data_IF_664057102360
#
_entry.id   IF_664057102360
#
_cell.length_a   1.000
_cell.length_b   1.000
_cell.length_c   1.000
_cell.angle_alpha   90.00
_cell.angle_beta   90.00
_cell.angle_gamma   90.00
#
_symmetry.space_group_name_H-M   'P 1'
#
loop_
_entity.id
_entity.type
_entity.pdbx_description
1 polymer ?
#
# COMPACT_ATOMS: atom_id res chain seq x y z
N UNK A 1 12.53 -58.50 25.01
CA UNK A 1 13.58 -58.23 24.32
C UNK A 1 13.69 -57.94 22.89
N UNK A 2 13.24 -56.97 23.01
CA UNK A 2 14.24 -56.20 21.48
C UNK A 2 14.18 -56.48 19.96
N UNK A 3 14.55 -55.52 19.07
CA UNK A 3 14.58 -54.30 18.78
C UNK A 3 13.88 -53.50 17.27
N UNK A 4 13.02 -53.32 16.88
CA UNK A 4 13.16 -52.24 16.36
C UNK A 4 14.08 -51.61 15.26
N UNK A 5 13.68 -51.18 13.98
CA UNK A 5 14.30 -50.38 12.97
C UNK A 5 12.96 -49.87 12.35
N UNK A 6 11.97 -49.20 12.39
CA UNK A 6 11.44 -48.02 11.88
C UNK A 6 11.94 -46.86 11.94
N UNK A 7 12.97 -47.02 10.59
CA UNK A 7 13.21 -45.61 9.94
C UNK A 7 12.31 -45.25 8.57
N UNK A 8 11.43 -44.49 8.42
CA UNK A 8 10.75 -44.10 7.61
C UNK A 8 10.59 -42.28 7.95
N UNK A 9 11.44 -41.52 7.29
CA UNK A 9 11.67 -39.97 7.53
C UNK A 9 10.02 -39.61 7.75
N UNK A 10 9.23 -38.82 8.09
CA UNK A 10 8.10 -37.92 8.11
C UNK A 10 8.37 -36.45 7.66
N UNK A 11 7.35 -36.63 6.18
CA UNK A 11 7.92 -35.25 5.23
C UNK A 11 7.48 -34.21 5.93
N UNK A 12 7.93 -32.96 4.98
CA UNK A 12 7.15 -31.63 6.07
C UNK A 12 5.39 -31.24 5.68
N UNK A 13 5.07 -31.82 5.90
CA UNK A 13 3.43 -31.35 6.12
C UNK A 13 3.57 -29.91 6.43
N UNK A 14 4.16 -29.33 6.66
CA UNK A 14 3.72 -27.57 7.24
C UNK A 14 3.46 -26.62 6.29
N UNK A 15 4.20 -26.97 5.04
CA UNK A 15 4.17 -26.11 4.13
C UNK A 15 3.27 -26.05 2.80
N UNK A 16 2.73 -27.44 2.81
CA UNK A 16 1.24 -27.42 2.11
C UNK A 16 0.59 -26.84 2.07
N UNK A 17 -0.25 -26.43 3.44
CA UNK A 17 -1.03 -25.27 3.71
C UNK A 17 -1.50 -24.13 3.36
N UNK A 18 -0.27 -23.60 3.10
CA UNK A 18 -0.23 -22.48 2.10
C UNK A 18 -0.70 -22.34 1.08
N UNK A 19 -0.64 -22.80 -0.17
CA UNK A 19 -0.13 -23.28 -1.58
C UNK A 19 -2.03 -23.92 -1.85
N UNK A 20 -2.27 -24.88 -0.86
CA UNK A 20 -3.68 -24.98 -0.70
C UNK A 20 -4.77 -24.16 -0.74
N UNK A 21 -4.29 -22.98 0.50
CA UNK A 21 -4.95 -21.76 0.12
C UNK A 21 -5.32 -20.60 -0.95
N UNK A 22 -4.06 -20.57 -1.59
CA UNK A 22 -4.19 -19.88 -3.01
C UNK A 22 -4.46 -20.24 -4.16
N UNK A 23 -4.68 -21.79 -3.77
CA UNK A 23 -4.81 -22.71 -5.28
C UNK A 23 -6.69 -22.25 -5.24
N UNK A 24 -7.25 -22.76 -4.14
CA UNK A 24 -8.41 -22.82 -3.75
C UNK A 24 -9.79 -21.50 -3.89
N UNK A 25 -8.93 -20.21 -4.07
CA UNK A 25 -9.57 -19.14 -3.44
C UNK A 25 -9.02 -18.26 -5.31
N UNK A 26 -9.37 -18.36 -6.29
CA UNK A 26 -9.09 -17.81 -7.97
C UNK A 26 -10.52 -18.37 -7.62
N UNK A 27 -11.20 -17.03 -7.83
CA UNK A 27 -12.83 -16.44 -8.38
C UNK A 27 -12.14 -17.08 -10.15
N UNK A 28 -13.22 -17.32 -10.06
CA UNK A 28 -13.61 -17.94 -11.79
C UNK A 28 -13.95 -16.28 -12.69
N UNK A 29 -13.39 -16.35 -13.15
CA UNK A 29 -13.34 -14.94 -14.37
C UNK A 29 -14.38 -15.33 -14.63
N UNK A 30 -15.01 -14.61 -14.10
CA UNK A 30 -16.44 -13.91 -14.90
C UNK A 30 -16.33 -12.96 -16.25
N UNK A 31 -16.69 -13.74 -16.98
CA UNK A 31 -16.60 -12.94 -18.70
C UNK A 31 -17.76 -12.31 -18.59
N UNK A 32 -17.42 -10.63 -18.08
CA UNK A 32 -17.94 -9.70 -18.56
C UNK A 32 -18.39 -9.30 -20.08
N UNK A 33 -19.90 -10.12 -19.87
CA UNK A 33 -20.68 -9.56 -21.32
C UNK A 33 -20.97 -8.65 -21.54
N UNK A 34 -20.72 -7.69 -21.84
CA UNK A 34 -20.78 -6.15 -22.14
C UNK A 34 -22.51 -6.08 -23.52
N UNK A 35 -23.02 -5.32 -23.28
CA UNK A 35 -24.52 -5.24 -23.67
C UNK A 35 -23.85 -4.77 -24.97
N UNK A 36 -23.97 -4.77 -26.39
CA UNK A 36 -23.68 -4.19 -27.14
C UNK A 36 -24.10 -2.44 -27.35
N UNK A 37 -24.83 -1.96 -26.93
CA UNK A 37 -24.94 -0.53 -26.66
C UNK A 37 -24.12 -0.49 -26.31
N UNK A 38 -23.29 -0.66 -25.03
CA UNK A 38 -22.33 -0.25 -24.15
C UNK A 38 -20.48 -1.42 -24.92
N UNK A 39 -20.46 -1.41 -25.91
CA UNK A 39 -19.23 -1.73 -26.78
C UNK A 39 -18.81 -0.43 -27.55
N UNK A 40 -17.96 -0.04 -27.48
CA UNK A 40 -17.12 0.96 -28.26
C UNK A 40 -17.22 0.90 -29.28
N UNK A 41 -17.85 2.75 -29.67
CA UNK A 41 -18.53 2.82 -31.33
C UNK A 41 -17.56 2.18 -32.54
N UNK A 42 -16.05 2.09 -32.21
CA UNK A 42 -14.94 2.11 -33.17
C UNK A 42 -13.87 1.29 -33.17
N UNK A 43 -13.64 0.65 -33.45
CA UNK A 43 -12.81 -1.11 -32.75
C UNK A 43 -11.38 -0.54 -33.18
N UNK A 44 -11.29 0.66 -34.38
CA UNK A 44 -9.78 0.71 -35.27
C UNK A 44 -9.12 1.67 -34.97
N UNK A 45 -9.42 2.68 -34.12
CA UNK A 45 -8.53 3.39 -33.33
C UNK A 45 -7.56 2.84 -32.24
N UNK A 46 -7.38 1.82 -31.81
CA UNK A 46 -6.84 1.37 -30.72
C UNK A 46 -5.28 1.83 -31.36
N UNK A 47 -4.37 2.67 -30.49
CA UNK A 47 -3.08 2.39 -30.55
C UNK A 47 -2.00 1.36 -31.10
N UNK A 48 -1.13 1.60 -31.52
CA UNK A 48 -0.11 0.81 -31.83
C UNK A 48 0.17 -0.16 -30.58
N UNK A 49 -0.08 -1.28 -30.56
CA UNK A 49 0.99 -2.71 -30.40
C UNK A 49 0.99 -2.17 -28.21
N UNK A 50 0.71 -3.47 -27.77
CA UNK A 50 1.47 -3.63 -26.50
C UNK A 50 2.71 -3.56 -26.94
N UNK A 51 3.56 -2.41 -25.72
CA UNK A 51 4.94 -2.61 -25.98
C UNK A 51 5.20 -4.18 -25.29
N UNK A 52 6.32 -4.55 -26.18
CA UNK A 52 6.78 -5.77 -26.25
C UNK A 52 6.90 -6.22 -24.81
N UNK A 53 7.60 -5.21 -23.79
CA UNK A 53 8.01 -5.11 -22.44
C UNK A 53 7.40 -5.04 -21.63
N UNK A 54 6.07 -5.06 -22.16
CA UNK A 54 4.34 -5.24 -20.77
C UNK A 54 4.30 -6.96 -21.24
N UNK A 55 4.06 -7.32 -22.37
CA UNK A 55 3.84 -8.92 -22.79
C UNK A 55 4.79 -10.04 -22.25
N UNK A 56 6.50 -9.36 -22.12
CA UNK A 56 7.55 -9.81 -21.65
C UNK A 56 7.53 -9.72 -20.05
N UNK A 57 6.92 -8.86 -19.35
CA UNK A 57 6.20 -8.29 -18.40
C UNK A 57 5.76 -9.87 -17.52
N UNK A 58 4.51 -9.50 -18.22
CA UNK A 58 3.62 -10.80 -17.81
C UNK A 58 4.23 -11.98 -18.18
N UNK A 59 4.82 -12.74 -19.12
CA UNK A 59 5.79 -13.73 -19.10
C UNK A 59 6.58 -13.70 -18.27
N UNK A 60 7.64 -12.93 -17.66
CA UNK A 60 8.39 -12.96 -16.64
C UNK A 60 7.63 -13.15 -15.41
N UNK A 61 6.74 -12.75 -15.34
CA UNK A 61 5.95 -12.90 -13.88
C UNK A 61 5.31 -13.83 -13.95
N UNK A 62 4.99 -14.95 -14.65
CA UNK A 62 4.20 -16.12 -14.64
C UNK A 62 5.21 -17.45 -14.79
N UNK A 63 6.59 -17.42 -15.22
CA UNK A 63 7.44 -18.07 -15.23
C UNK A 63 7.66 -18.29 -13.87
N UNK A 64 8.11 -20.27 -13.25
CA UNK A 64 8.17 -20.07 -11.76
C UNK A 64 9.61 -19.35 -11.39
N UNK A 65 9.78 -18.79 -10.98
CA UNK A 65 11.01 -18.19 -10.46
C UNK A 65 11.95 -19.04 -9.33
N UNK A 66 13.09 -19.63 -9.89
CA UNK A 66 14.39 -20.27 -9.36
C UNK A 66 14.52 -19.06 -8.71
N UNK A 67 14.87 -19.50 -7.41
CA UNK A 67 15.34 -18.12 -6.37
C UNK A 67 16.72 -18.46 -6.44
N UNK A 68 16.61 -16.91 -7.20
CA UNK A 68 18.00 -16.32 -7.69
C UNK A 68 18.65 -15.50 -5.87
N UNK A 69 19.08 -16.37 -5.80
CA UNK A 69 20.32 -16.30 -4.67
C UNK A 69 21.74 -16.01 -5.26
N UNK A 70 22.38 -15.31 -5.33
CA UNK A 70 23.74 -15.31 -5.30
C UNK A 70 24.36 -15.75 -4.53
N UNK A 71 25.06 -16.80 -4.50
CA UNK A 71 25.50 -17.61 -2.59
C UNK A 71 26.87 -16.32 -3.29
N UNK A 72 27.46 -15.21 -1.93
CA UNK A 72 28.21 -14.84 -1.90
C UNK A 72 29.55 -15.43 -1.54
N UNK A 73 29.98 -16.59 -1.46
CA UNK A 73 30.82 -17.34 -1.10
C UNK A 73 31.35 -16.71 0.60
N UNK A 74 30.61 -16.53 1.50
CA UNK A 74 30.76 -15.59 2.89
C UNK A 74 31.44 -16.98 3.39
N UNK A 75 31.00 -18.36 3.53
CA UNK A 75 31.81 -19.22 4.28
C UNK A 75 33.31 -19.39 3.76
N UNK A 76 33.51 -18.97 2.46
CA UNK A 76 34.93 -18.93 2.35
C UNK A 76 35.38 -17.78 2.61
N UNK A 77 34.92 -16.54 3.08
CA UNK A 77 35.43 -16.00 3.47
C UNK A 77 35.76 -15.57 5.15
N UNK A 78 34.80 -16.36 5.74
CA UNK A 78 35.40 -17.06 7.29
C UNK A 78 36.09 -17.97 7.04
N UNK A 79 36.42 -19.05 6.09
CA UNK A 79 37.51 -19.66 6.27
C UNK A 79 38.54 -19.36 6.25
N UNK A 80 39.17 -18.09 5.77
CA UNK A 80 39.90 -17.90 5.50
C UNK A 80 41.02 -16.35 6.45
N UNK A 81 40.00 -16.54 7.72
CA UNK A 81 40.46 -16.05 8.72
C UNK A 81 41.12 -16.80 9.52
N UNK A 82 42.05 -17.44 9.30
CA UNK A 82 43.52 -17.85 10.19
C UNK A 82 44.01 -16.93 10.96
N UNK A 83 44.35 -16.92 12.22
CA UNK A 83 45.26 -16.29 13.51
C UNK A 83 44.77 -16.56 14.60
N UNK A 84 45.51 -17.35 15.33
CA UNK A 84 46.12 -17.01 16.66
C UNK A 84 45.11 -17.61 17.91
N UNK A 85 45.34 -18.36 18.48
CA UNK A 85 45.04 -18.70 20.19
C UNK A 85 44.79 -17.80 20.86
N UNK A 86 43.36 -17.54 21.75
CA UNK A 86 42.85 -17.45 22.68
C UNK A 86 41.79 -17.95 23.05
N UNK A 87 41.56 -18.61 24.22
CA UNK A 87 40.34 -18.90 24.65
C UNK A 87 39.13 -18.12 24.99
N UNK A 88 38.47 -18.48 24.03
CA UNK A 88 37.05 -17.57 23.70
C UNK A 88 35.91 -18.83 23.07
N UNK A 89 34.84 -19.15 23.82
CA UNK A 89 34.43 -19.78 23.07
C UNK A 89 33.61 -19.19 21.47
N UNK A 90 33.44 -20.21 20.64
CA UNK A 90 33.17 -20.10 19.22
C UNK A 90 31.71 -19.57 19.37
N UNK A 91 31.54 -18.36 18.76
CA UNK A 91 30.17 -17.96 18.47
C UNK A 91 28.77 -19.15 17.90
N UNK A 92 29.46 -20.30 17.04
CA UNK A 92 29.13 -21.09 16.26
C UNK A 92 28.39 -22.34 17.59
N UNK A 93 29.38 -22.41 19.00
CA UNK A 93 28.75 -23.53 19.94
C UNK A 93 28.02 -22.96 20.49
N UNK A 94 27.87 -21.73 21.12
CA UNK A 94 26.72 -20.86 21.48
C UNK A 94 25.87 -21.24 21.13
N UNK A 95 25.19 -20.99 19.32
CA UNK A 95 24.12 -20.66 18.58
C UNK A 95 24.06 -22.38 18.98
N UNK A 96 24.41 -23.39 18.90
CA UNK A 96 24.41 -24.34 18.76
C UNK A 96 23.85 -25.23 20.54
N UNK A 97 24.12 -24.18 21.27
CA UNK A 97 23.67 -24.75 22.84
C UNK A 97 22.11 -23.94 22.95
N UNK A 98 22.48 -22.91 22.37
CA UNK A 98 20.82 -21.98 22.42
C UNK A 98 19.97 -22.45 21.69
N UNK A 99 20.09 -23.60 20.27
CA UNK A 99 19.17 -24.35 19.58
C UNK A 99 18.95 -25.63 20.24
N UNK A 100 19.83 -25.97 21.09
CA UNK A 100 19.20 -27.25 21.56
C UNK A 100 18.72 -27.00 23.30
N UNK A 101 18.90 -25.96 24.18
CA UNK A 101 17.95 -25.23 24.83
C UNK A 101 16.44 -25.39 24.63
N UNK A 102 16.39 -24.68 23.36
CA UNK A 102 15.27 -24.24 22.81
C UNK A 102 14.44 -25.63 22.32
N UNK A 103 15.47 -26.59 22.11
CA UNK A 103 14.57 -27.71 21.30
C UNK A 103 14.20 -28.65 22.49
N UNK A 104 14.65 -28.40 24.18
CA UNK A 104 14.39 -28.89 25.50
C UNK A 104 13.47 -28.51 25.73
N UNK A 105 12.40 -27.49 25.07
CA UNK A 105 11.18 -27.65 25.42
C UNK A 105 10.40 -27.95 24.42
N UNK A 106 9.45 -28.89 24.67
CA UNK A 106 8.74 -29.12 23.45
C UNK A 106 7.65 -28.12 22.91
N UNK A 107 7.06 -27.96 22.11
CA UNK A 107 6.34 -26.86 21.45
C UNK A 107 4.80 -27.08 22.77
N UNK A 108 4.69 -25.33 22.67
CA UNK A 108 4.02 -24.89 24.24
C UNK A 108 2.44 -25.81 24.02
N UNK A 109 2.30 -26.89 24.35
CA UNK A 109 1.04 -27.74 23.90
C UNK A 109 -0.24 -26.76 25.06
N UNK A 110 -0.98 -25.67 24.76
CA UNK A 110 -2.07 -25.42 25.11
C UNK A 110 -2.27 -23.86 24.36
N UNK A 111 -3.23 -23.72 23.43
CA UNK A 111 -3.77 -22.65 23.16
C UNK A 111 -2.63 -22.28 21.95
N UNK A 112 -2.84 -23.01 20.68
CA UNK A 112 -3.57 -22.41 19.60
C UNK A 112 -4.32 -21.24 19.92
N UNK A 113 -3.97 -20.22 21.06
CA UNK A 113 -5.49 -18.85 20.37
C UNK A 113 -5.70 -18.89 19.47
N UNK A 114 -7.03 -19.36 19.60
CA UNK A 114 -7.70 -18.68 18.48
C UNK A 114 -7.65 -17.50 18.33
N UNK A 115 -6.81 -16.73 18.04
CA UNK A 115 -6.80 -15.42 17.42
C UNK A 115 -8.16 -15.42 16.73
N UNK A 116 -8.89 -14.92 17.53
CA UNK A 116 -10.24 -14.74 17.01
C UNK A 116 -9.80 -13.71 16.03
N UNK A 117 -10.23 -14.35 14.58
CA UNK A 117 -10.11 -13.43 13.18
C UNK A 117 -10.95 -12.44 13.26
N UNK A 118 -10.17 -11.32 13.91
CA UNK A 118 -11.04 -10.30 13.69
C UNK A 118 -10.80 -9.57 11.95
N UNK A 119 -12.45 -9.99 12.62
CA UNK A 119 -13.29 -9.64 10.78
C UNK A 119 -12.95 -8.11 10.95
N UNK A 120 -12.93 -7.32 9.49
CA UNK A 120 -12.67 -5.85 9.43
C UNK A 120 -13.11 -5.62 8.27
N UNK A 121 -14.48 -4.90 8.07
CA UNK A 121 -14.85 -3.69 7.05
C UNK A 121 -14.31 -2.91 6.38
N UNK A 122 -13.94 -2.99 5.47
CA UNK A 122 -13.09 -2.09 4.50
C UNK A 122 -14.08 -1.77 3.31
N UNK A 123 -13.56 -0.32 3.19
CA UNK A 123 -14.88 0.21 1.62
C UNK A 123 -13.88 0.71 0.85
N UNK A 124 -13.91 0.80 -0.13
CA UNK A 124 -13.34 1.65 -1.41
C UNK A 124 -13.97 2.79 -1.83
N UNK A 125 -13.40 4.07 -1.70
CA UNK A 125 -14.46 4.97 -2.61
C UNK A 125 -14.01 4.93 -4.24
N UNK A 126 -14.99 5.12 -5.09
CA UNK A 126 -14.91 5.29 -6.36
C UNK A 126 -15.84 6.18 -6.40
N UNK A 127 -14.98 7.66 -7.02
CA UNK A 127 -15.32 9.36 -6.57
C UNK A 127 -14.12 9.93 -7.23
N UNK A 128 -15.08 11.06 -7.80
CA UNK A 128 -13.79 11.90 -8.41
C UNK A 128 -14.42 13.90 -7.46
N UNK A 129 -13.46 13.81 -7.32
CA UNK A 129 -13.30 15.72 -6.68
C UNK A 129 -14.25 16.50 -7.16
N UNK A 130 -14.74 17.63 -6.51
CA UNK A 130 -15.79 18.51 -7.32
C UNK A 130 -14.55 19.76 -7.60
N UNK A 131 -14.83 19.68 -9.01
CA UNK A 131 -14.07 20.87 -9.74
C UNK A 131 -13.56 22.36 -8.93
N UNK A 132 -12.28 22.53 -8.42
CA UNK A 132 -12.24 23.78 -7.94
C UNK A 132 -13.12 24.41 -6.85
N UNK A 133 -13.73 23.62 -5.67
CA UNK A 133 -14.86 23.81 -4.75
C UNK A 133 -14.26 22.56 -3.37
N UNK A 134 -13.04 23.27 -2.49
CA UNK A 134 -12.60 22.34 -1.44
C UNK A 134 -13.83 21.76 -0.76
N UNK A 135 -14.99 22.90 -0.34
CA UNK A 135 -15.79 22.35 0.20
C UNK A 135 -17.13 21.77 0.02
N UNK A 136 -17.44 21.89 -0.91
CA UNK A 136 -18.29 20.66 -2.13
C UNK A 136 -17.45 19.64 -2.38
N UNK A 137 -16.48 19.11 -2.48
CA UNK A 137 -15.28 18.07 -2.15
C UNK A 137 -15.73 17.25 -0.93
N UNK A 138 -15.09 18.34 0.13
CA UNK A 138 -14.68 17.75 1.97
C UNK A 138 -16.43 17.27 2.15
N UNK A 139 -17.52 18.06 1.43
CA UNK A 139 -19.09 17.32 1.61
C UNK A 139 -19.16 16.20 1.01
N UNK A 140 -19.02 15.84 0.16
CA UNK A 140 -18.87 14.40 -0.29
C UNK A 140 -17.91 13.60 -0.05
N UNK A 141 -16.97 13.93 0.55
CA UNK A 141 -16.19 12.90 1.47
C UNK A 141 -16.57 12.78 2.36
N UNK A 142 -17.59 13.36 3.11
CA UNK A 142 -18.54 13.35 4.79
C UNK A 142 -19.81 12.40 4.36
N UNK A 143 -20.26 12.48 2.85
CA UNK A 143 -21.30 11.57 2.39
C UNK A 143 -20.71 10.72 2.13
N UNK A 144 -19.73 10.09 1.75
CA UNK A 144 -19.16 8.86 1.64
C UNK A 144 -19.02 7.82 2.65
N UNK A 145 -18.29 8.83 4.09
CA UNK A 145 -17.71 8.42 4.91
C UNK A 145 -19.32 7.71 5.67
N UNK A 146 -20.12 8.59 5.49
CA UNK A 146 -21.16 8.19 6.53
C UNK A 146 -21.97 7.36 5.76
N UNK A 147 -22.11 7.31 4.13
CA UNK A 147 -22.62 5.76 3.52
C UNK A 147 -22.08 4.28 4.16
N UNK A 148 -20.64 4.88 3.81
CA UNK A 148 -19.86 3.46 4.28
C UNK A 148 -19.99 2.88 5.53
N UNK A 149 -19.84 4.44 6.52
CA UNK A 149 -20.41 4.07 8.33
C UNK A 149 -21.43 3.02 8.29
N UNK A 150 -22.45 3.49 7.47
CA UNK A 150 -23.69 2.59 7.91
C UNK A 150 -24.09 1.29 6.97
N UNK A 151 -22.99 0.81 5.98
CA UNK A 151 -22.19 -0.73 6.21
C UNK A 151 -21.61 -0.91 6.54
N UNK A 152 -21.18 -0.88 8.01
CA UNK A 152 -20.15 -1.11 9.16
C UNK A 152 -18.90 -0.80 8.42
N UNK A 153 -18.48 -0.29 7.51
CA UNK A 153 -17.04 -0.03 7.39
C UNK A 153 -16.23 0.49 8.31
N UNK A 154 -14.93 0.43 8.62
CA UNK A 154 -14.39 0.69 9.81
C UNK A 154 -13.02 1.41 9.27
N UNK A 155 -12.80 1.23 8.03
CA UNK A 155 -11.58 1.58 7.06
C UNK A 155 -12.06 1.95 5.73
N UNK A 156 -11.49 2.68 5.08
CA UNK A 156 -12.25 3.63 4.13
C UNK A 156 -10.65 4.23 3.07
N UNK A 157 -10.71 3.52 1.90
CA UNK A 157 -9.37 4.31 1.29
C UNK A 157 -10.45 5.38 0.20
N UNK A 158 -9.82 6.30 0.40
CA UNK A 158 -10.28 7.14 -1.22
C UNK A 158 -9.60 7.47 -2.19
N UNK A 159 -9.42 8.31 -3.66
CA UNK A 159 -8.52 7.82 -4.08
C UNK A 159 -7.22 9.02 -4.50
N UNK A 160 -6.66 8.31 -5.07
CA UNK A 160 -5.76 9.69 -5.62
C UNK A 160 -5.75 11.24 -5.65
N UNK A 161 -5.17 11.94 -5.26
CA UNK A 161 -5.55 13.37 -5.72
C UNK A 161 -7.55 13.41 -5.51
N UNK A 162 -7.56 12.55 -4.88
CA UNK A 162 -9.54 13.38 -4.34
C UNK A 162 -9.90 14.74 -3.57
N UNK A 163 -9.17 15.00 -3.19
CA UNK A 163 -8.89 16.20 -2.68
C UNK A 163 -7.46 17.23 -3.59
N UNK A 164 -8.41 18.53 -3.68
CA UNK A 164 -7.74 19.13 -5.32
C UNK A 164 -7.89 18.67 -6.25
N UNK A 165 -7.71 17.37 -6.60
CA UNK A 165 -8.21 17.09 -8.14
C UNK A 165 -6.95 16.77 -8.68
N UNK A 166 -7.51 15.63 -9.78
CA UNK A 166 -6.12 15.41 -10.68
C UNK A 166 -6.57 16.30 -12.15
N UNK A 167 -5.86 16.91 -12.44
CA UNK A 167 -5.90 17.34 -13.45
C UNK A 167 -5.54 16.70 -15.40
N UNK A 168 -6.69 16.13 -14.92
CA UNK A 168 -7.12 15.01 -16.36
C UNK A 168 -6.40 15.80 -17.70
N UNK A 169 -6.01 15.40 -18.90
CA UNK A 169 -5.92 16.26 -19.93
C UNK A 169 -5.47 17.96 -19.44
N UNK A 170 -4.90 18.32 -18.73
CA UNK A 170 -5.02 19.43 -18.46
C UNK A 170 -3.29 19.67 -18.73
N UNK A 171 -2.47 20.10 -19.94
CA UNK A 171 -0.91 20.57 -19.81
C UNK A 171 -0.49 21.81 -19.62
N UNK A 172 -1.34 22.74 -18.50
CA UNK A 172 -0.48 23.56 -18.05
C UNK A 172 0.15 24.69 -18.88
N UNK A 173 -0.54 24.71 -20.16
CA UNK A 173 0.25 25.25 -21.70
C UNK A 173 1.61 24.97 -21.73
N UNK A 174 2.20 23.84 -21.09
CA UNK A 174 3.69 23.47 -21.44
C UNK A 174 3.89 22.57 -22.19
N UNK A 175 4.85 23.26 -23.38
CA UNK A 175 5.68 22.92 -24.79
C UNK A 175 6.69 23.28 -23.88
N UNK A 176 7.52 22.23 -25.15
CA UNK A 176 9.14 22.32 -25.10
C UNK A 176 9.90 24.19 -25.27
N UNK A 177 10.53 24.58 -24.06
CA UNK A 177 10.99 26.03 -24.49
C UNK A 177 9.81 27.15 -24.32
N UNK A 178 8.06 26.58 -24.43
CA UNK A 178 6.94 27.54 -24.30
C UNK A 178 6.34 27.44 -22.99
N UNK A 179 5.79 28.64 -22.79
CA UNK A 179 4.96 28.18 -21.14
C UNK A 179 4.19 29.70 -21.24
N UNK A 180 2.80 29.39 -21.70
CA UNK A 180 1.81 30.33 -22.47
C UNK A 180 1.06 30.87 -20.92
N UNK A 181 0.49 32.02 -21.15
CA UNK A 181 -0.05 33.21 -19.63
C UNK A 181 -0.90 32.37 -19.03
N UNK A 182 -1.71 31.76 -19.90
CA UNK A 182 -3.12 30.82 -19.81
C UNK A 182 -2.88 29.54 -19.24
N UNK A 183 -1.87 28.56 -19.25
CA UNK A 183 -1.02 27.98 -18.25
C UNK A 183 -0.58 28.41 -17.25
N UNK A 184 -0.35 29.81 -16.72
CA UNK A 184 0.63 29.85 -15.55
C UNK A 184 -1.11 30.30 -14.68
N UNK A 185 -1.64 30.88 -15.21
CA UNK A 185 -3.16 31.03 -14.53
C UNK A 185 -3.70 29.96 -14.31
N UNK A 186 -3.87 29.04 -15.53
CA UNK A 186 -4.62 27.57 -14.21
C UNK A 186 -3.52 26.97 -13.23
N UNK A 187 -2.45 26.88 -13.49
CA UNK A 187 -1.72 26.62 -12.70
C UNK A 187 -1.78 27.60 -11.44
N UNK A 188 -1.79 28.19 -11.46
CA UNK A 188 -2.10 29.20 -10.60
C UNK A 188 -3.61 29.09 -9.34
N UNK A 189 -4.56 28.71 -10.09
CA UNK A 189 -5.76 28.22 -9.80
C UNK A 189 -5.83 27.00 -9.38
N UNK A 190 -5.22 26.04 -9.56
CA UNK A 190 -5.01 24.44 -9.11
C UNK A 190 -4.37 24.70 -7.91
N UNK A 191 -3.08 25.66 -7.98
CA UNK A 191 -2.35 25.63 -7.02
C UNK A 191 -3.50 26.73 -5.43
N UNK A 192 -3.87 27.09 -5.67
CA UNK A 192 -4.93 27.69 -4.70
C UNK A 192 -6.36 27.13 -4.49
N UNK A 193 -6.39 25.85 -4.95
CA UNK A 193 -7.49 24.91 -4.76
C UNK A 193 -6.80 24.06 -3.68
N UNK A 194 -5.50 23.48 -3.96
CA UNK A 194 -4.37 22.48 -3.03
C UNK A 194 -4.90 22.96 -1.67
N UNK A 195 -4.65 21.78 -0.47
CA UNK A 195 -4.69 22.31 0.85
C UNK A 195 -2.58 22.30 1.13
N UNK A 196 -2.84 23.17 2.34
CA UNK A 196 -1.84 22.85 3.04
C UNK A 196 -2.15 21.69 4.55
N UNK A 197 -0.96 20.89 4.85
CA UNK A 197 -1.19 20.15 5.87
C UNK A 197 0.25 20.18 6.52
N UNK A 198 -0.48 20.52 8.03
CA UNK A 198 -1.87 20.47 8.09
C UNK A 198 -2.77 21.72 7.89
N UNK A 199 -4.24 21.56 8.07
CA UNK A 199 -4.79 22.45 7.80
C UNK A 199 -6.30 22.42 8.52
N UNK A 200 -7.68 23.63 8.31
CA UNK A 200 -8.61 23.45 9.08
C UNK A 200 -9.17 21.93 7.66
N UNK A 201 -8.60 21.96 6.59
CA UNK A 201 -9.33 20.95 5.81
C UNK A 201 -9.21 19.34 6.19
N UNK A 202 -7.64 19.14 7.18
CA UNK A 202 -7.51 17.88 7.86
C UNK A 202 -8.02 17.90 9.18
N UNK A 203 -8.54 19.14 9.39
CA UNK A 203 -9.78 19.23 10.76
C UNK A 203 -10.84 18.49 10.63
N UNK A 204 -11.43 19.02 9.23
CA UNK A 204 -12.38 18.92 8.86
C UNK A 204 -12.52 17.16 8.66
N UNK A 205 -11.39 16.95 8.07
CA UNK A 205 -11.47 15.46 7.87
C UNK A 205 -11.14 14.51 8.97
N UNK A 206 -10.48 14.91 9.97
CA UNK A 206 -10.30 14.39 11.49
C UNK A 206 -11.75 14.15 12.19
N UNK A 207 -12.71 15.09 11.73
CA UNK A 207 -13.51 15.48 12.70
C UNK A 207 -14.75 14.31 12.08
N UNK A 208 -14.82 14.16 10.44
CA UNK A 208 -15.68 13.54 10.02
C UNK A 208 -15.35 11.62 10.39
N UNK A 209 -13.96 11.46 10.43
CA UNK A 209 -13.56 10.56 11.14
C UNK A 209 -13.85 10.25 11.87
N UNK A 210 -13.79 10.80 13.03
CA UNK A 210 -13.97 10.77 14.57
C UNK A 210 -15.82 10.00 15.03
N UNK A 211 -16.49 11.33 14.35
CA UNK A 211 -17.56 11.35 14.28
C UNK A 211 -18.48 10.28 13.69
N UNK A 212 -17.56 9.28 13.00
CA UNK A 212 -18.40 7.99 12.25
C UNK A 212 -17.44 6.47 12.96
N UNK A 213 -16.26 6.69 13.62
CA UNK A 213 -15.65 5.90 14.19
C UNK A 213 -15.13 5.05 13.15
N UNK A 214 -14.28 5.57 11.71
CA UNK A 214 -13.92 4.90 11.41
C UNK A 214 -12.76 5.51 10.47
N UNK A 215 -10.99 4.82 10.37
CA UNK A 215 -9.89 5.53 10.14
C UNK A 215 -9.90 5.63 8.47
N UNK A 216 -9.44 6.10 8.04
CA UNK A 216 -9.51 6.84 6.27
C UNK A 216 -7.93 6.73 6.09
N UNK A 217 -7.89 6.83 4.85
CA UNK A 217 -6.59 7.07 3.52
C UNK A 217 -7.10 8.14 2.63
N UNK A 218 -6.64 9.27 2.46
CA UNK A 218 -7.23 10.05 1.65
C UNK A 218 -6.47 10.45 0.61
N UNK A 219 -6.57 10.71 -0.71
CA UNK A 219 -5.29 11.22 -1.39
C UNK A 219 -5.43 12.88 -1.71
N UNK A 220 -4.81 13.49 -1.40
CA UNK A 220 -4.80 14.71 -1.76
C UNK A 220 -3.78 15.48 -2.67
N UNK A 221 -4.10 16.45 -2.99
CA UNK A 221 -2.96 17.68 -3.41
C UNK A 221 -2.34 18.92 -2.52
N UNK A 222 -1.41 18.26 -1.90
CA UNK A 222 -0.86 19.39 -0.67
C UNK A 222 0.09 20.08 -1.51
N UNK A 223 -0.16 21.45 -0.75
CA UNK A 223 0.64 22.93 -0.98
C UNK A 223 1.71 22.70 0.00
N UNK A 224 2.93 23.19 0.14
CA UNK A 224 3.93 23.53 1.00
C UNK A 224 3.95 24.99 1.72
N UNK A 225 3.32 24.71 2.72
CA UNK A 225 3.28 25.91 3.47
C UNK A 225 4.19 27.22 2.95
N UNK A 226 5.72 26.91 2.92
CA UNK A 226 6.05 28.21 2.62
C UNK A 226 6.96 27.91 1.48
N UNK A 227 6.37 27.19 0.82
CA UNK A 227 6.72 27.43 -0.93
C UNK A 227 5.58 27.03 -1.80
N UNK A 228 6.21 27.10 -3.81
CA UNK A 228 4.69 27.08 -4.42
C UNK A 228 4.60 25.60 -4.65
N UNK A 229 5.19 24.90 -4.37
CA UNK A 229 5.34 23.23 -4.80
C UNK A 229 3.88 22.78 -4.27
N UNK A 230 3.85 21.57 -5.11
CA UNK A 230 2.26 20.79 -4.70
C UNK A 230 3.17 19.50 -5.00
N UNK A 231 2.77 18.57 -4.15
CA UNK A 231 2.80 17.31 -3.57
C UNK A 231 1.88 16.34 -4.04
N UNK A 232 1.65 14.99 -4.68
CA UNK A 232 1.02 14.22 -4.45
C UNK A 232 1.21 13.43 -3.33
N UNK A 233 -0.11 13.72 -2.17
CA UNK A 233 -0.01 12.79 -1.14
C UNK A 233 -1.06 11.85 -0.95
N UNK A 234 -0.59 10.75 0.16
CA UNK A 234 -1.72 10.20 0.59
C UNK A 234 -1.34 10.60 2.34
N UNK A 235 -3.16 10.65 2.86
CA UNK A 235 -2.87 11.35 4.21
C UNK A 235 -3.80 10.11 4.94
N UNK A 236 -3.16 9.90 6.37
CA UNK A 236 -3.74 8.50 6.91
C UNK A 236 -4.44 9.58 8.09
N UNK A 237 -5.37 8.85 8.60
CA UNK A 237 -6.35 9.43 9.72
C UNK A 237 -7.08 8.63 10.58
N UNK A 238 -7.14 8.59 11.83
CA UNK A 238 -7.21 7.55 12.62
C UNK A 238 -9.04 7.87 13.40
N UNK A 239 -9.18 6.77 12.99
CA UNK A 239 -10.45 7.03 14.35
C UNK A 239 -10.76 7.92 15.55
N UNK A 240 -10.05 7.60 16.03
CA UNK A 240 -10.15 7.76 17.37
C UNK A 240 -8.61 9.47 17.47
N UNK A 241 -7.34 9.78 16.86
CA UNK A 241 -6.39 10.43 16.78
C UNK A 241 -6.19 11.47 15.80
N UNK A 242 -7.22 11.38 15.22
CA UNK A 242 -7.30 12.52 13.93
C UNK A 242 -6.63 12.16 12.68
N UNK A 243 -5.37 13.14 11.96
CA UNK A 243 -4.57 12.82 11.37
C UNK A 243 -3.26 12.36 11.47
N UNK A 244 -2.70 11.40 11.62
CA UNK A 244 -1.82 10.76 12.06
C UNK A 244 -0.06 10.81 11.21
N UNK A 245 -0.36 10.47 9.52
CA UNK A 245 0.40 10.82 8.82
C UNK A 245 0.61 11.28 7.61
N UNK A 246 1.55 11.45 6.35
CA UNK A 246 1.30 11.92 5.33
C UNK A 246 2.49 10.94 4.77
N UNK A 247 2.21 10.08 3.30
CA UNK A 247 2.93 9.68 2.21
C UNK A 247 3.06 11.02 0.87
N UNK A 248 4.55 11.07 0.57
CA UNK A 248 4.48 12.10 -0.59
C UNK A 248 4.82 11.36 -1.96
N UNK A 249 4.18 11.10 -3.04
CA UNK A 249 4.65 10.72 -3.71
C UNK A 249 6.30 10.48 -4.19
N UNK A 250 6.82 9.53 -4.07
CA UNK A 250 8.39 9.61 -4.17
C UNK A 250 9.06 10.31 -5.43
N UNK A 251 7.94 9.63 -6.93
CA UNK A 251 8.83 10.28 -8.19
C UNK A 251 7.26 10.54 -8.96
N UNK A 252 6.94 11.23 -9.15
CA UNK A 252 5.76 11.86 -10.19
C UNK A 252 6.39 11.20 -11.52
N UNK A 253 4.60 10.19 -12.21
CA UNK A 253 4.66 9.86 -13.70
C UNK A 253 4.95 11.15 -15.00
N UNK A 254 5.53 10.31 -15.72
CA UNK A 254 5.36 11.58 -16.76
C UNK A 254 5.39 12.96 -16.95
N UNK A 255 4.52 13.61 -17.51
CA UNK A 255 3.99 14.79 -17.30
C UNK A 255 3.79 15.23 -15.89
N UNK A 256 3.19 14.64 -14.39
CA UNK A 256 3.10 14.75 -13.59
C UNK A 256 4.57 15.89 -12.87
N UNK A 257 5.77 15.74 -13.46
CA UNK A 257 6.91 16.26 -13.19
C UNK A 257 7.08 17.54 -13.24
N UNK A 258 6.15 18.08 -14.42
CA UNK A 258 5.99 19.48 -14.26
C UNK A 258 4.73 20.39 -13.22
N UNK A 259 4.21 19.58 -12.27
CA UNK A 259 3.70 20.58 -11.69
C UNK A 259 3.73 19.75 -10.57
N UNK A 260 3.96 18.41 -9.92
CA UNK A 260 4.60 18.19 -8.43
C UNK A 260 5.68 17.91 -8.27
N UNK A 261 6.08 18.41 -7.09
CA UNK A 261 7.50 17.71 -6.62
C UNK A 261 7.26 16.60 -5.80
N UNK A 262 8.84 15.62 -6.03
CA UNK A 262 9.33 14.85 -5.60
C UNK A 262 9.33 14.57 -4.17
N UNK A 263 9.07 13.27 -3.85
CA UNK A 263 8.43 12.87 -2.16
C UNK A 263 10.06 12.48 -1.42
N UNK A 264 10.10 11.98 -0.53
CA UNK A 264 11.22 11.61 0.23
C UNK A 264 10.82 10.26 0.60
N UNK A 265 12.07 9.45 1.31
CA UNK A 265 12.24 8.36 2.11
C UNK A 265 11.80 8.64 3.63
N UNK A 266 11.58 10.06 4.22
CA UNK A 266 10.99 10.26 5.50
C UNK A 266 9.67 9.63 5.50
N UNK A 267 8.78 9.85 4.67
CA UNK A 267 7.32 9.94 4.98
C UNK A 267 6.94 8.38 4.34
N UNK A 268 7.91 7.58 3.97
CA UNK A 268 7.71 5.93 3.37
C UNK A 268 7.91 5.06 4.82
N UNK A 269 6.45 5.00 5.63
CA UNK A 269 6.27 4.38 6.76
C UNK A 269 4.61 3.82 6.95
N UNK A 270 4.86 2.53 7.48
CA UNK A 270 3.43 1.59 7.61
C UNK A 270 2.76 2.60 8.94
N UNK A 271 1.88 2.72 8.90
CA UNK A 271 1.21 3.68 9.92
C UNK A 271 0.26 2.26 11.16
N UNK A 272 0.35 2.45 12.32
CA UNK A 272 -0.75 2.05 13.02
C UNK A 272 -1.59 2.66 12.93
N UNK A 273 -2.85 2.23 12.73
CA UNK A 273 -4.38 2.79 13.06
C UNK A 273 -5.25 2.12 13.89
N UNK A 274 -5.94 2.73 14.65
CA UNK A 274 -7.08 1.95 15.33
C UNK A 274 -8.43 1.71 14.74
N UNK A 275 -8.75 0.89 15.06
CA UNK A 275 -9.47 0.06 14.28
C UNK A 275 -10.75 -1.06 15.38
N UNK A 276 -12.11 -0.76 15.34
CA UNK A 276 -13.22 -1.64 16.14
C UNK A 276 -13.08 -2.37 14.60
N UNK A 277 -13.39 -3.57 15.67
CA UNK A 277 -13.98 -5.16 14.80
C UNK A 277 -15.26 -4.69 14.64
N UNK A 278 -15.77 -5.73 13.93
CA UNK A 278 -17.33 -6.09 13.32
C UNK A 278 -18.14 -6.93 14.81
N UNK A 279 -17.36 -6.82 15.75
CA UNK A 279 -17.43 -7.49 17.62
C UNK A 279 -17.54 -6.52 18.24
N UNK A 280 -17.11 -5.22 17.90
CA UNK A 280 -16.97 -3.99 18.63
C UNK A 280 -15.58 -4.23 19.26
N UNK A 281 -14.56 -4.53 19.16
CA UNK A 281 -13.23 -4.52 20.26
C UNK A 281 -12.66 -3.89 19.88
N UNK A 282 -11.62 -2.96 20.05
CA UNK A 282 -10.58 -1.87 19.88
C UNK A 282 -9.66 -2.85 19.69
N UNK A 283 -9.07 -2.88 18.28
CA UNK A 283 -7.98 -3.72 17.84
C UNK A 283 -7.11 -2.37 17.22
N UNK A 284 -5.47 -3.08 16.58
CA UNK A 284 -4.72 -1.99 15.62
C UNK A 284 -4.74 -2.71 14.55
N UNK A 285 -4.44 -1.70 13.06
CA UNK A 285 -3.98 -2.69 12.00
C UNK A 285 -2.93 -1.26 11.58
N UNK A 286 -2.02 -2.51 11.10
CA UNK A 286 -0.98 -1.50 10.37
C UNK A 286 -1.29 -1.41 8.57
N UNK A 287 -0.80 0.02 8.32
CA UNK A 287 -1.39 0.45 6.66
C UNK A 287 -0.49 0.95 6.60
N UNK A 288 0.02 0.96 4.69
CA UNK A 288 0.51 1.74 4.05
C UNK A 288 -0.01 1.86 3.01
N UNK A 289 0.49 2.73 1.76
CA UNK A 289 0.07 3.36 0.71
C UNK A 289 1.39 3.57 -0.38
N UNK A 290 0.97 3.78 -1.36
CA UNK A 290 1.55 3.44 -2.65
C UNK A 290 0.37 4.12 -3.77
N UNK A 291 1.29 5.22 -4.63
CA UNK A 291 1.15 5.92 -5.00
C UNK A 291 0.82 5.43 -6.72
N UNK A 292 0.05 5.01 -7.13
CA UNK A 292 0.15 4.90 -8.48
C UNK A 292 0.88 4.27 -8.96
N UNK A 293 2.19 4.57 -9.79
CA UNK A 293 3.35 3.51 -10.36
C UNK A 293 4.47 3.32 -9.23
N UNK A 294 4.03 3.50 -7.91
CA UNK A 294 5.24 3.12 -7.39
C UNK A 294 5.18 1.62 -6.73
N UNK A 295 4.44 1.27 -7.37
CA UNK A 295 3.88 -0.42 -6.78
C UNK A 295 4.57 -1.30 -8.07
#
# INVERSE_FOLDING_TARGET
MSQDSRYRNPRPELVDSFDDFLVNTALPYDDIQLPPELQPLNPEYEDEVPNQEAVNGIARATRPKEPAWRDLNLQDLVNRTDHGNTQAMDVGERLRQLNLENRSSGPPTNALRLMSMVKLNVAVAQSCAQQGDLDKTLAKLESLVQQAASQEAKFIVFPEAFVGGYPKFSTFGTEIGVRSAEGREEFFKYHQAAIVVPSSATDRISRVAKENDVSLVVGVIERDDLGATLYCTALYFDARAGYVAKHRKLMPTGAERLIWGFGDSTTIKAQNISITSTTGELSEAVCSATICWEN
#
